data_IF_649863248924
#
_entry.id   IF_649863248924
#
_cell.length_a   1.000
_cell.length_b   1.000
_cell.length_c   1.000
_cell.angle_alpha   90.00
_cell.angle_beta   90.00
_cell.angle_gamma   90.00
#
_symmetry.space_group_name_H-M   'P 1'
#
loop_
_entity.id
_entity.type
_entity.pdbx_description
1 polymer ?
#
# COMPACT_ATOMS: atom_id res chain seq x y z
N UNK A 1 -0.95 9.08 -6.93
CA UNK A 1 0.11 9.98 -6.65
C UNK A 1 -0.17 11.44 -5.78
N UNK A 2 -1.47 12.05 -5.83
CA UNK A 2 -1.90 12.85 -4.60
C UNK A 2 -1.79 12.12 -3.13
N UNK A 3 -2.30 10.69 -3.12
CA UNK A 3 -2.33 10.58 -1.97
C UNK A 3 -1.22 9.74 -1.30
N UNK A 4 -0.02 9.67 -2.38
CA UNK A 4 1.34 9.20 -2.22
C UNK A 4 2.12 10.63 -1.10
N UNK A 5 1.47 11.47 -1.85
CA UNK A 5 2.48 13.24 -1.66
C UNK A 5 1.72 13.70 -0.15
N UNK A 6 0.86 13.19 -0.05
CA UNK A 6 0.14 13.69 1.34
C UNK A 6 0.44 12.74 2.28
N UNK A 7 0.74 11.48 2.26
CA UNK A 7 1.08 10.38 3.12
C UNK A 7 1.78 10.77 4.40
N UNK A 8 3.10 11.63 4.11
CA UNK A 8 3.81 12.16 5.15
C UNK A 8 3.14 12.97 6.24
N UNK A 9 2.11 13.91 5.76
CA UNK A 9 0.93 14.07 7.00
C UNK A 9 -0.23 13.52 7.42
N UNK A 10 -0.54 13.28 6.32
CA UNK A 10 -2.30 12.63 6.59
C UNK A 10 -1.84 10.96 7.52
N UNK A 11 -0.97 10.31 7.19
CA UNK A 11 -0.52 9.19 8.10
C UNK A 11 -0.65 9.28 9.64
N UNK A 12 0.62 9.83 9.86
CA UNK A 12 1.03 10.39 11.55
C UNK A 12 -0.32 10.81 11.93
N UNK A 13 -1.18 11.74 11.22
CA UNK A 13 -1.78 12.66 11.73
C UNK A 13 -3.36 11.78 12.01
N UNK A 14 -3.47 10.82 11.29
CA UNK A 14 -4.52 9.54 11.36
C UNK A 14 -4.52 8.44 12.51
N UNK A 15 -3.24 8.33 12.45
CA UNK A 15 -2.23 7.21 13.23
C UNK A 15 -2.33 8.06 15.25
N UNK A 16 -1.69 9.69 14.55
CA UNK A 16 -2.27 9.82 16.08
C UNK A 16 -3.49 10.10 16.76
N UNK A 17 -4.45 10.37 16.00
CA UNK A 17 -5.38 10.18 16.33
C UNK A 17 -6.78 9.12 16.72
N UNK A 18 -6.54 8.04 16.11
CA UNK A 18 -6.90 6.64 16.18
C UNK A 18 -6.53 5.88 17.19
N UNK A 19 -5.17 6.02 16.81
CA UNK A 19 -4.37 4.75 17.65
C UNK A 19 -3.33 5.15 19.16
N UNK A 20 -3.18 7.19 18.63
CA UNK A 20 -2.41 7.98 20.00
C UNK A 20 -2.64 7.15 21.48
N UNK A 21 -4.37 7.04 21.60
CA UNK A 21 -4.41 6.53 23.21
C UNK A 21 -3.88 5.27 23.60
N UNK A 22 -3.38 4.39 22.73
CA UNK A 22 -2.57 3.15 22.63
C UNK A 22 -1.25 2.71 22.59
N UNK A 23 -0.67 3.66 21.59
CA UNK A 23 0.10 3.64 21.75
C UNK A 23 0.92 5.08 21.10
N UNK A 24 2.11 5.24 21.77
CA UNK A 24 3.26 6.41 21.78
C UNK A 24 3.29 6.83 20.12
N UNK A 25 2.49 7.49 19.71
CA UNK A 25 2.80 7.77 18.07
C UNK A 25 3.56 9.47 18.08
N UNK A 26 4.84 9.03 17.66
CA UNK A 26 5.59 10.29 17.78
C UNK A 26 5.61 10.79 16.03
N UNK A 27 4.28 11.78 16.14
CA UNK A 27 3.95 12.57 14.81
C UNK A 27 5.05 12.62 13.41
N UNK A 28 6.25 13.59 14.86
CA UNK A 28 7.73 14.20 13.80
C UNK A 28 8.24 12.97 13.09
N UNK A 29 8.58 11.69 13.89
CA UNK A 29 8.99 10.58 13.24
C UNK A 29 8.27 9.99 12.47
N UNK A 30 7.58 9.63 12.28
CA UNK A 30 6.37 9.04 11.65
C UNK A 30 6.63 9.69 10.18
N UNK A 31 6.57 10.93 10.39
CA UNK A 31 6.76 12.01 9.29
C UNK A 31 7.81 12.21 8.42
N UNK A 32 8.93 11.75 9.15
CA UNK A 32 10.05 12.10 8.87
C UNK A 32 10.78 11.08 7.76
N UNK A 33 10.09 9.35 8.43
CA UNK A 33 10.38 8.36 7.97
C UNK A 33 9.49 7.87 6.86
N UNK A 34 8.31 8.78 6.74
CA UNK A 34 7.63 8.61 5.47
C UNK A 34 8.28 9.29 4.25
N UNK A 35 8.58 10.59 4.86
CA UNK A 35 9.23 11.66 3.56
C UNK A 35 10.81 10.73 3.37
N UNK A 36 11.12 9.93 4.01
CA UNK A 36 12.68 9.01 3.61
C UNK A 36 12.44 8.31 2.35
N UNK A 37 11.28 7.45 2.83
CA UNK A 37 11.06 6.05 2.11
C UNK A 37 10.22 6.66 1.33
N UNK A 38 9.17 7.21 1.07
CA UNK A 38 8.43 8.10 -0.32
C UNK A 38 8.71 9.29 -0.86
N UNK A 39 8.67 10.09 -0.12
CA UNK A 39 9.46 11.45 -0.68
C UNK A 39 10.79 11.66 -1.65
N UNK A 40 11.94 10.71 -0.22
CA UNK A 40 12.91 10.80 -1.00
C UNK A 40 13.81 9.78 -2.30
N UNK A 41 13.19 8.85 -2.49
CA UNK A 41 12.70 8.08 -3.67
C UNK A 41 12.37 8.70 -4.77
N UNK A 42 10.98 8.99 -4.72
CA UNK A 42 10.24 9.87 -5.57
C UNK A 42 11.10 10.95 -6.13
N UNK A 43 11.97 11.61 -5.53
CA UNK A 43 12.85 13.01 -6.39
C UNK A 43 13.77 12.43 -6.87
N UNK A 44 14.70 11.58 -6.20
CA UNK A 44 15.71 10.80 -7.01
C UNK A 44 15.53 10.24 -8.10
N UNK A 45 14.46 9.55 -8.32
CA UNK A 45 13.78 8.84 -9.33
C UNK A 45 13.64 9.92 -10.22
N UNK A 46 12.64 10.78 -10.28
CA UNK A 46 12.72 11.95 -11.22
C UNK A 46 14.03 12.29 -11.73
N UNK A 47 14.99 12.75 -10.79
CA UNK A 47 16.15 13.35 -10.52
C UNK A 47 17.05 12.37 -12.34
N UNK A 48 17.08 11.22 -11.84
CA UNK A 48 17.99 10.36 -12.59
C UNK A 48 17.39 9.81 -13.34
N UNK A 49 15.95 9.98 -13.72
CA UNK A 49 15.27 10.03 -15.05
C UNK A 49 15.81 11.00 -15.73
N UNK A 50 15.53 12.08 -15.32
CA UNK A 50 15.66 13.88 -15.84
C UNK A 50 17.27 13.49 -16.73
N UNK A 51 18.19 13.35 -16.13
CA UNK A 51 19.79 13.18 -16.11
C UNK A 51 19.83 12.22 -16.69
N UNK A 52 19.54 10.70 -17.06
CA UNK A 52 19.73 9.71 -17.37
C UNK A 52 18.52 8.70 -18.03
N UNK A 53 17.94 9.54 -18.82
CA UNK A 53 16.29 8.76 -19.79
C UNK A 53 17.02 7.62 -20.31
N UNK A 54 17.72 7.69 -21.27
CA UNK A 54 18.57 6.73 -22.08
C UNK A 54 18.76 5.26 -21.09
N UNK A 55 19.44 5.45 -20.37
CA UNK A 55 19.97 4.42 -19.22
C UNK A 55 18.49 4.03 -18.15
N UNK A 56 17.63 5.03 -18.00
CA UNK A 56 16.59 4.96 -17.12
C UNK A 56 15.65 3.67 -18.24
N UNK A 57 15.41 4.15 -19.72
CA UNK A 57 14.52 3.33 -20.51
C UNK A 57 15.12 1.75 -20.61
N UNK A 58 16.63 1.32 -20.05
CA UNK A 58 16.77 -0.04 -20.54
C UNK A 58 16.63 -0.90 -18.85
N UNK A 59 16.70 0.15 -17.70
CA UNK A 59 16.63 -0.44 -16.12
C UNK A 59 14.82 -0.41 -16.44
N UNK A 60 14.27 -0.12 -16.65
CA UNK A 60 12.82 0.53 -16.26
C UNK A 60 11.93 -1.07 -16.42
N UNK A 61 12.54 -1.92 -17.49
CA UNK A 61 12.01 -3.44 -17.60
C UNK A 61 12.07 -4.42 -16.93
N UNK A 62 13.28 -3.95 -15.79
CA UNK A 62 13.93 -5.16 -14.72
C UNK A 62 12.62 -4.81 -13.80
N UNK A 63 12.41 -3.77 -13.25
CA UNK A 63 12.28 -2.78 -12.26
C UNK A 63 11.21 -3.98 -11.02
N UNK A 64 10.37 -3.86 -12.27
CA UNK A 64 8.67 -4.62 -11.60
C UNK A 64 9.49 -5.89 -10.97
N UNK A 65 10.64 -6.63 -11.67
CA UNK A 65 11.11 -8.40 -11.24
C UNK A 65 11.84 -7.87 -9.94
N UNK A 66 12.60 -6.83 -9.89
CA UNK A 66 13.47 -6.05 -8.55
C UNK A 66 12.70 -5.99 -7.26
N UNK A 67 11.25 -5.42 -7.67
CA UNK A 67 9.99 -5.01 -6.92
C UNK A 67 9.60 -6.28 -6.25
N UNK A 68 9.06 -7.61 -7.26
CA UNK A 68 8.47 -8.51 -6.86
C UNK A 68 9.28 -8.85 -5.60
N UNK A 69 10.67 -9.45 -6.23
CA UNK A 69 11.64 -9.81 -5.25
C UNK A 69 11.42 -9.10 -4.20
N UNK A 70 11.94 -8.08 -4.03
CA UNK A 70 12.17 -7.64 -2.71
C UNK A 70 10.87 -7.25 -1.52
N UNK A 71 9.86 -7.54 -1.98
CA UNK A 71 8.37 -7.72 -1.39
C UNK A 71 8.32 -9.05 -1.04
N UNK A 72 9.04 -10.03 -1.95
CA UNK A 72 8.94 -11.53 -1.19
C UNK A 72 9.95 -11.47 0.01
N UNK A 73 10.76 -10.92 -0.35
CA UNK A 73 11.94 -10.83 1.06
C UNK A 73 10.81 -10.38 2.04
N UNK A 74 10.46 -8.88 2.04
CA UNK A 74 10.09 -8.71 3.29
C UNK A 74 9.18 -8.94 3.72
N UNK A 75 7.84 -9.84 2.74
CA UNK A 75 6.82 -10.58 3.05
C UNK A 75 7.46 -11.83 3.93
N UNK A 76 8.17 -12.55 3.75
CA UNK A 76 9.17 -13.90 4.19
C UNK A 76 9.71 -13.46 5.13
N UNK A 77 10.54 -12.52 5.52
CA UNK A 77 11.07 -11.94 6.90
C UNK A 77 9.66 -11.58 7.97
N UNK A 78 8.84 -10.81 7.39
CA UNK A 78 7.61 -10.66 8.78
C UNK A 78 6.74 -11.96 8.83
N UNK A 79 6.60 -12.77 8.18
CA UNK A 79 6.22 -14.17 8.32
C UNK A 79 7.09 -15.39 9.10
N UNK A 80 8.46 -15.42 9.08
CA UNK A 80 9.42 -15.90 9.68
C UNK A 80 9.66 -15.32 11.48
N UNK A 81 9.63 -14.26 11.28
CA UNK A 81 9.79 -13.25 12.41
C UNK A 81 8.37 -13.97 13.58
N UNK A 82 7.31 -13.50 12.86
CA UNK A 82 5.73 -13.81 13.40
C UNK A 82 4.95 -15.03 12.97
N UNK A 83 5.78 -15.93 13.00
CA UNK A 83 5.52 -17.63 12.52
C UNK A 83 4.26 -17.30 13.56
N UNK A 84 4.57 -18.02 14.91
CA UNK A 84 3.79 -18.09 16.23
C UNK A 84 2.61 -17.67 16.33
N UNK A 85 2.86 -16.18 16.01
CA UNK A 85 1.76 -15.64 15.92
C UNK A 85 0.74 -15.90 15.02
N UNK A 86 1.14 -15.86 14.07
CA UNK A 86 0.40 -16.08 12.39
C UNK A 86 -0.23 -17.23 12.68
N UNK A 87 -0.05 -18.52 13.40
CA UNK A 87 -0.97 -19.91 13.49
C UNK A 87 -1.69 -19.49 14.39
N UNK A 88 -1.82 -18.17 15.53
CA UNK A 88 -2.82 -18.07 16.16
C UNK A 88 -3.96 -17.12 15.73
N UNK A 89 -3.41 -16.23 15.29
CA UNK A 89 -4.20 -15.01 14.88
C UNK A 89 -4.55 -15.01 13.11
N UNK A 90 -3.56 -15.68 12.78
CA UNK A 90 -3.61 -15.72 11.25
C UNK A 90 -5.18 -15.33 10.69
N UNK A 91 -6.07 -16.15 10.44
CA UNK A 91 -7.20 -16.32 10.02
C UNK A 91 -8.10 -15.39 10.27
N UNK A 92 -8.26 -14.56 11.52
CA UNK A 92 -8.89 -13.30 12.05
C UNK A 92 -8.54 -12.11 10.94
N UNK A 93 -6.69 -11.99 11.29
CA UNK A 93 -6.28 -11.29 10.36
C UNK A 93 -6.82 -11.12 8.90
N UNK A 94 -6.81 -12.27 8.26
CA UNK A 94 -6.77 -12.64 6.92
C UNK A 94 -8.70 -12.10 6.64
N UNK A 95 -9.01 -12.64 7.52
CA UNK A 95 -10.78 -12.22 7.25
C UNK A 95 -10.69 -10.35 7.32
N UNK A 96 -9.93 -10.11 8.32
CA UNK A 96 -9.84 -8.12 8.47
C UNK A 96 -9.12 -7.63 7.30
N UNK A 97 -8.22 -8.04 6.88
CA UNK A 97 -7.82 -7.64 5.33
C UNK A 97 -8.33 -7.90 4.81
N UNK A 98 -9.03 -8.79 3.89
CA UNK A 98 -9.95 -8.98 3.12
C UNK A 98 -11.26 -8.01 3.14
N UNK A 99 -11.89 -7.72 4.38
CA UNK A 99 -13.22 -7.42 4.50
C UNK A 99 -12.34 -5.78 4.40
N UNK A 100 -11.06 -5.04 4.68
CA UNK A 100 -10.36 -4.07 4.79
C UNK A 100 -10.64 -3.91 3.15
N UNK A 101 -9.70 -4.77 2.34
CA UNK A 101 -9.68 -4.44 0.54
C UNK A 101 -11.56 -3.88 -0.01
N UNK A 102 -12.27 -4.93 0.40
CA UNK A 102 -13.32 -4.72 -0.32
C UNK A 102 -13.74 -3.54 0.11
N UNK A 103 -13.92 -3.38 1.11
CA UNK A 103 -14.42 -1.68 1.62
C UNK A 103 -13.87 -0.58 1.08
N UNK A 104 -12.79 -0.85 0.81
CA UNK A 104 -11.63 0.45 0.05
C UNK A 104 -12.29 -0.27 -1.58
N UNK A 105 -12.56 -0.95 -2.03
CA UNK A 105 -12.81 -0.99 -3.65
C UNK A 105 -14.29 -0.47 -3.59
N UNK A 106 -15.36 -1.06 -2.58
CA UNK A 106 -16.77 -0.49 -2.54
C UNK A 106 -16.41 1.25 -1.84
N UNK A 107 -16.10 1.66 -1.27
CA UNK A 107 -15.82 3.60 -0.89
C UNK A 107 -15.37 3.83 -2.05
N UNK A 108 -14.55 3.42 -2.32
CA UNK A 108 -13.41 4.27 -3.41
C UNK A 108 -14.36 4.52 -4.87
N UNK A 109 -15.33 3.30 -4.98
CA UNK A 109 -16.22 3.52 -6.13
C UNK A 109 -17.93 4.20 -5.78
N UNK A 110 -18.43 4.27 -4.53
CA UNK A 110 -18.85 5.08 -3.97
C UNK A 110 -19.00 6.72 -3.87
N UNK A 111 -17.51 6.71 -3.75
CA UNK A 111 -16.95 7.87 -3.46
C UNK A 111 -16.80 8.97 -5.18
N UNK A 112 -16.55 8.07 -5.74
CA UNK A 112 -16.52 8.38 -7.38
C UNK A 112 -17.95 8.31 -8.20
N UNK A 113 -18.89 7.73 -7.79
CA UNK A 113 -20.16 8.43 -7.90
C UNK A 113 -20.99 9.59 -7.14
N UNK A 114 -20.72 9.65 -5.59
CA UNK A 114 -20.48 11.20 -5.87
C UNK A 114 -20.74 11.95 -6.05
N UNK A 115 -19.35 12.04 -6.22
CA UNK A 115 -18.33 13.28 -7.35
C UNK A 115 -18.83 13.04 -8.84
N UNK A 116 -19.82 12.38 -9.15
CA UNK A 116 -20.32 12.24 -10.93
C UNK A 116 -19.27 11.94 -12.28
N UNK A 117 -18.36 11.00 -11.55
CA UNK A 117 -17.47 10.42 -12.45
C UNK A 117 -17.98 9.57 -12.84
N UNK A 118 -17.31 9.09 -14.67
CA UNK A 118 -18.00 8.87 -15.57
C UNK A 118 -16.87 6.96 -15.08
N UNK A 119 -17.90 6.07 -15.32
CA UNK A 119 -17.77 4.23 -15.24
C UNK A 119 -16.37 4.18 -15.16
N UNK A 120 -15.44 4.65 -16.40
CA UNK A 120 -14.13 4.78 -16.01
C UNK A 120 -13.19 5.01 -15.34
N UNK A 121 -13.80 6.16 -14.49
CA UNK A 121 -12.48 6.98 -13.62
C UNK A 121 -13.40 6.95 -12.49
N UNK A 122 -14.50 5.87 -12.24
CA UNK A 122 -14.70 5.21 -11.22
C UNK A 122 -14.08 3.98 -10.77
N UNK A 123 -14.28 3.10 -11.84
CA UNK A 123 -12.94 2.18 -11.83
C UNK A 123 -11.87 2.14 -10.68
N UNK A 124 -11.22 2.92 -11.57
CA UNK A 124 -10.03 3.52 -11.53
C UNK A 124 -9.56 4.24 -10.07
N UNK A 125 -10.67 4.91 -9.48
CA UNK A 125 -10.76 5.87 -7.87
C UNK A 125 -10.92 4.24 -7.22
N UNK A 126 -12.05 3.21 -7.65
CA UNK A 126 -12.30 2.30 -6.78
C UNK A 126 -10.65 1.23 -6.65
N UNK A 127 -10.37 0.67 -7.41
CA UNK A 127 -9.26 -0.13 -7.54
C UNK A 127 -7.76 0.95 -7.00
N UNK A 128 -7.48 2.23 -7.12
CA UNK A 128 -6.60 3.18 -6.06
C UNK A 128 -6.74 3.12 -4.81
N UNK A 129 -7.84 3.25 -4.18
CA UNK A 129 -8.46 3.18 -3.26
C UNK A 129 -8.39 1.54 -2.56
N UNK A 130 -8.98 0.71 -2.67
CA UNK A 130 -8.46 -0.81 -2.77
C UNK A 130 -6.81 -1.26 -2.61
N UNK A 131 -6.05 -1.23 -3.85
CA UNK A 131 -4.60 -1.56 -3.66
C UNK A 131 -3.76 -0.52 -2.73
N UNK A 132 -3.63 -0.33 -1.86
CA UNK A 132 -3.21 0.01 -0.66
C UNK A 132 -1.37 -0.11 -0.85
N UNK A 133 -0.87 1.29 -0.36
CA UNK A 133 0.76 1.17 -0.25
C UNK A 133 0.96 0.24 1.28
N UNK A 134 0.78 -1.31 0.70
CA UNK A 134 1.26 -2.35 2.15
C UNK A 134 2.70 -2.22 2.25
N UNK A 135 3.48 -2.38 1.57
CA UNK A 135 5.11 -1.99 1.75
C UNK A 135 5.45 -0.47 2.75
N UNK A 136 4.57 0.17 2.46
CA UNK A 136 4.94 1.66 3.66
C UNK A 136 4.12 0.86 5.04
N UNK A 137 2.77 0.61 4.42
CA UNK A 137 2.74 0.08 6.07
C UNK A 137 3.30 -0.72 6.76
N UNK A 138 3.72 -2.02 6.30
CA UNK A 138 5.21 -3.11 6.98
C UNK A 138 6.38 -1.92 7.24
N UNK A 139 7.04 -0.89 6.50
CA UNK A 139 7.73 -0.28 7.32
C UNK A 139 7.32 0.13 8.49
N UNK A 140 6.61 1.25 8.19
CA UNK A 140 5.98 1.96 9.52
C UNK A 140 5.72 1.41 10.99
N UNK A 141 4.95 0.33 10.55
CA UNK A 141 4.61 -0.84 11.51
C UNK A 141 5.91 -1.57 11.92
N UNK A 142 6.99 -1.95 11.23
CA UNK A 142 8.59 -2.10 11.57
C UNK A 142 8.96 -1.22 12.49
N UNK A 143 9.14 -0.21 12.03
CA UNK A 143 9.92 0.92 12.87
C UNK A 143 9.34 1.56 13.72
N UNK A 144 7.72 1.86 13.83
CA UNK A 144 7.38 2.59 14.93
C UNK A 144 6.59 1.81 15.53
N UNK A 145 6.31 0.66 15.99
CA UNK A 145 5.45 -0.15 16.32
C UNK A 145 5.54 -1.21 16.64
N UNK A 146 5.79 -2.52 16.19
CA UNK A 146 6.29 -3.80 16.72
C UNK A 146 6.57 -4.85 15.16
N UNK A 147 7.04 -6.05 15.55
CA UNK A 147 6.87 -6.71 14.41
C UNK A 147 5.40 -7.36 14.08
N UNK A 148 4.88 -7.99 15.18
CA UNK A 148 3.92 -7.92 15.15
C UNK A 148 2.76 -7.15 14.06
N UNK A 149 2.80 -5.88 14.70
CA UNK A 149 1.88 -5.13 13.46
C UNK A 149 2.06 -5.04 12.35
N UNK A 150 3.07 -5.29 11.83
CA UNK A 150 3.49 -5.49 10.75
C UNK A 150 2.49 -6.84 9.58
N UNK A 151 2.50 -7.77 10.30
CA UNK A 151 1.85 -9.06 9.65
C UNK A 151 0.56 -8.48 8.97
N UNK A 152 -0.54 -7.56 9.65
CA UNK A 152 -1.37 -7.24 8.23
C UNK A 152 -1.15 -6.87 6.83
N UNK A 153 -0.17 -5.75 7.26
CA UNK A 153 0.39 -5.13 6.16
C UNK A 153 1.24 -6.32 5.08
N UNK A 154 1.84 -7.18 5.61
CA UNK A 154 2.59 -8.37 4.76
C UNK A 154 1.22 -9.54 4.16
N UNK A 155 0.15 -9.69 5.20
CA UNK A 155 -0.83 -10.57 4.23
C UNK A 155 -1.85 -9.47 3.44
N UNK A 156 -1.76 -8.02 3.43
CA UNK A 156 -2.29 -7.18 2.94
C UNK A 156 -1.51 -7.36 1.35
N UNK A 157 -0.64 -7.03 1.30
CA UNK A 157 1.02 -7.73 0.23
C UNK A 157 0.04 -8.29 -0.84
N UNK A 158 -0.44 -9.24 0.10
CA UNK A 158 -0.20 -10.54 -1.23
C UNK A 158 -2.06 -10.66 -1.44
N UNK A 159 -2.69 -10.44 -0.36
CA UNK A 159 -3.94 -10.07 -0.86
C UNK A 159 -4.46 -9.06 -2.13
N UNK A 160 -3.98 -8.03 -1.64
CA UNK A 160 -4.34 -7.04 -2.46
C UNK A 160 -4.30 -7.22 -4.15
N UNK A 161 -2.53 -8.04 -4.54
CA UNK A 161 -2.50 -7.93 -5.51
C UNK A 161 -3.03 -9.30 -6.57
N UNK A 162 -3.84 -10.35 -5.59
CA UNK A 162 -5.02 -11.07 -6.02
C UNK A 162 -5.90 -10.76 -6.35
N UNK A 163 -6.50 -9.63 -5.43
CA UNK A 163 -8.31 -9.21 -5.45
C UNK A 163 -7.89 -8.69 -6.34
N UNK A 164 -6.45 -7.17 -6.53
CA UNK A 164 -6.85 -5.85 -8.06
C UNK A 164 -6.53 -7.01 -9.03
N UNK A 165 -6.07 -7.99 -9.46
CA UNK A 165 -5.96 -8.80 -10.86
C UNK A 165 -7.19 -9.24 -10.75
N UNK A 166 -7.92 -9.70 -10.09
CA UNK A 166 -9.47 -10.12 -10.45
C UNK A 166 -10.29 -8.72 -10.63
N UNK A 167 -10.35 -8.19 -10.04
CA UNK A 167 -11.03 -7.08 -10.07
C UNK A 167 -10.54 -6.17 -11.19
N UNK A 168 -9.78 -6.07 -12.05
CA UNK A 168 -9.49 -5.46 -12.98
C UNK A 168 -9.43 -6.26 -14.17
N UNK A 169 -9.69 -7.34 -14.23
CA UNK A 169 -9.96 -8.40 -14.74
C UNK A 169 -11.80 -8.43 -15.51
N UNK A 170 -12.31 -8.31 -14.11
CA UNK A 170 -13.81 -8.00 -14.07
C UNK A 170 -14.19 -6.48 -14.65
N UNK A 171 -13.70 -6.25 -14.24
CA UNK A 171 -13.99 -4.37 -14.45
C UNK A 171 -13.69 -4.09 -16.17
N UNK A 172 -12.88 -4.61 -16.67
CA UNK A 172 -12.05 -5.00 -17.57
C UNK A 172 -13.12 -5.24 -18.74
N UNK A 173 -13.75 -6.84 -18.49
CA UNK A 173 -14.56 -7.22 -19.50
C UNK A 173 -16.14 -6.69 -19.84
N UNK A 174 -16.30 -5.91 -18.85
CA UNK A 174 -17.70 -5.18 -18.73
C UNK A 174 -17.66 -3.82 -19.90
N UNK A 175 -16.09 -3.62 -20.56
CA UNK A 175 -16.17 -2.56 -21.22
C UNK A 175 -15.94 -3.01 -22.73
N UNK A 176 -16.18 -3.77 -23.00
CA UNK A 176 -16.25 -5.14 -24.69
C UNK A 176 -17.28 -5.01 -25.24
N UNK A 177 -18.52 -4.12 -24.42
CA UNK A 177 -19.88 -4.21 -24.72
C UNK A 177 -20.80 -3.42 -24.71
#
# INVERSE_FOLDING_TARGET
MASTLLAPIITPLLMWILAGKWIEVTFTAMMLSIMQVVIAPIFFGLLINHLFADAVKRVVKILPLVSIVAILFVIGGVVSVNSANILQTGLLVVIVVICHNLFGYGLGYCAAKIFKMNFYKAKAVAIEVGMQNSGLAVSLAMTHLSAAAAIPGAIFSVWHNISGSIAANYLSSKTGS
#
